data_IF_943987378274
#
_entry.id   IF_943987378274
#
_cell.length_a   1.000
_cell.length_b   1.000
_cell.length_c   1.000
_cell.angle_alpha   90.00
_cell.angle_beta   90.00
_cell.angle_gamma   90.00
#
_symmetry.space_group_name_H-M   'P 1'
#
loop_
_entity.id
_entity.type
_entity.pdbx_description
1 polymer ?
#
# COMPACT_ATOMS: atom_id res chain seq x y z
N UNK A 1 -56.73 -23.94 0.13
CA UNK A 1 -55.39 -24.39 0.94
C UNK A 1 -54.46 -23.47 -0.24
N UNK A 2 -54.02 -22.30 0.59
CA UNK A 2 -52.38 -22.11 -0.27
C UNK A 2 -51.46 -22.44 0.02
N UNK A 3 -51.02 -22.90 -0.68
CA UNK A 3 -49.59 -23.02 -0.75
C UNK A 3 -48.80 -21.51 -0.84
N UNK A 4 -47.96 -21.19 0.13
CA UNK A 4 -47.09 -20.08 0.49
C UNK A 4 -45.57 -20.68 -0.08
N UNK A 5 -44.97 -20.77 -1.41
CA UNK A 5 -43.74 -20.60 -1.42
C UNK A 5 -43.10 -20.12 -0.98
N UNK A 6 -42.25 -20.05 0.10
CA UNK A 6 -41.31 -19.12 0.71
C UNK A 6 -40.06 -19.04 -0.63
N UNK A 7 -40.06 -18.28 -1.10
CA UNK A 7 -38.73 -17.76 -1.41
C UNK A 7 -37.79 -17.30 -0.94
N UNK A 8 -36.62 -18.25 -0.42
CA UNK A 8 -35.59 -17.58 0.46
C UNK A 8 -34.00 -17.32 -0.40
N UNK A 9 -34.56 -15.96 -0.89
CA UNK A 9 -33.09 -14.99 -1.86
C UNK A 9 -32.24 -15.03 -0.72
N UNK A 10 -31.27 -16.49 -0.76
CA UNK A 10 -30.06 -16.05 -0.48
C UNK A 10 -28.95 -15.12 -1.16
N UNK A 11 -28.83 -13.94 -0.74
CA UNK A 11 -28.04 -12.99 -0.47
C UNK A 11 -26.80 -12.96 -0.41
N UNK A 12 -26.25 -14.29 -1.01
CA UNK A 12 -24.58 -14.43 -1.24
C UNK A 12 -24.32 -13.21 -1.26
N UNK A 13 -24.14 -12.09 -0.13
CA UNK A 13 -23.14 -11.33 -0.19
C UNK A 13 -21.43 -12.41 -0.33
N UNK A 14 -21.36 -12.14 -1.52
CA UNK A 14 -20.06 -11.88 -2.06
C UNK A 14 -19.54 -10.98 -1.55
N UNK A 15 -18.81 -10.85 -0.19
CA UNK A 15 -17.69 -9.61 0.00
C UNK A 15 -16.68 -9.98 -0.66
N UNK A 16 -16.36 -9.89 -1.94
CA UNK A 16 -15.41 -9.14 -2.71
C UNK A 16 -14.68 -8.76 -1.63
N UNK A 17 -13.47 -8.88 -1.24
CA UNK A 17 -12.74 -8.54 -0.73
C UNK A 17 -11.79 -7.44 -1.77
N UNK A 18 -12.52 -6.97 -2.38
CA UNK A 18 -11.90 -5.74 -3.27
C UNK A 18 -10.54 -5.30 -2.45
N UNK A 19 -9.33 -6.06 -3.01
CA UNK A 19 -8.03 -5.92 -2.80
C UNK A 19 -7.36 -4.46 -2.61
N UNK A 20 -6.58 -4.04 -2.09
CA UNK A 20 -6.15 -2.69 -2.01
C UNK A 20 -5.42 -2.79 -0.55
N UNK A 21 -4.14 -2.25 -0.79
CA UNK A 21 -3.26 -1.32 0.00
C UNK A 21 -1.93 -0.21 -0.81
N UNK A 22 -2.04 0.27 0.20
CA UNK A 22 -1.46 1.43 0.47
C UNK A 22 -0.51 1.90 1.44
N UNK A 23 0.60 2.70 1.56
CA UNK A 23 1.38 3.14 2.42
C UNK A 23 0.32 4.07 3.33
N UNK A 24 0.56 3.86 4.48
CA UNK A 24 -0.50 4.30 5.77
C UNK A 24 0.43 5.77 6.70
N UNK A 25 1.80 5.14 6.69
CA UNK A 25 2.67 5.68 7.88
C UNK A 25 4.37 5.59 7.11
N UNK A 26 4.94 6.72 7.42
CA UNK A 26 6.38 7.07 6.83
C UNK A 26 7.20 7.26 7.98
N UNK A 27 8.16 6.67 8.23
CA UNK A 27 9.02 7.37 9.96
C UNK A 27 10.38 6.80 9.08
N UNK A 28 11.26 7.67 10.34
CA UNK A 28 13.09 7.21 10.27
C UNK A 28 13.16 6.32 10.92
N UNK A 29 11.88 6.05 12.54
CA UNK A 29 11.67 5.20 12.95
C UNK A 29 10.84 4.25 13.30
N UNK A 30 11.43 2.66 13.03
CA UNK A 30 11.10 1.58 12.73
C UNK A 30 9.73 1.41 13.83
N UNK A 31 10.26 1.60 14.63
CA UNK A 31 9.17 1.24 15.96
C UNK A 31 8.07 2.39 15.80
N UNK A 32 7.70 3.45 15.27
CA UNK A 32 6.67 4.34 15.08
C UNK A 32 5.67 3.55 13.74
N UNK A 33 6.59 2.98 12.84
CA UNK A 33 5.86 2.57 11.97
C UNK A 33 5.43 0.47 11.96
N UNK A 34 5.93 0.18 13.05
CA UNK A 34 5.86 -1.18 13.04
C UNK A 34 5.03 -1.75 14.78
N UNK A 35 5.62 -1.09 15.01
CA UNK A 35 5.56 -1.38 16.83
C UNK A 35 3.75 -0.59 17.36
N UNK A 36 3.73 0.24 16.70
CA UNK A 36 2.87 1.39 16.99
C UNK A 36 2.31 1.65 15.73
N UNK A 37 1.90 0.49 14.95
CA UNK A 37 1.07 -0.03 13.74
C UNK A 37 -0.49 0.03 14.34
N UNK A 38 -1.11 -0.92 15.09
CA UNK A 38 -2.39 -0.85 16.15
C UNK A 38 -3.02 0.58 16.40
N UNK A 39 -1.96 1.87 16.55
CA UNK A 39 -2.27 2.91 17.02
C UNK A 39 -2.85 3.44 15.57
N UNK A 40 -2.44 3.89 14.61
CA UNK A 40 -2.75 4.30 13.26
C UNK A 40 -3.54 3.82 12.83
N UNK A 41 -3.41 2.33 12.61
CA UNK A 41 -4.45 1.77 11.61
C UNK A 41 -5.92 1.54 12.66
N UNK A 42 -5.63 1.73 13.66
CA UNK A 42 -7.22 1.37 14.05
C UNK A 42 -7.36 2.58 15.34
N UNK A 43 -6.23 3.74 15.21
CA UNK A 43 -6.63 4.61 16.68
C UNK A 43 -8.02 6.33 16.08
N UNK A 44 -8.17 5.92 13.96
CA UNK A 44 -9.35 6.66 13.77
C UNK A 44 -8.53 8.16 14.02
N UNK A 45 -9.39 9.21 13.73
CA UNK A 45 -8.68 10.17 13.81
C UNK A 45 -7.84 10.66 15.23
N UNK A 46 -7.58 10.14 16.13
CA UNK A 46 -6.81 10.20 17.44
C UNK A 46 -5.70 10.13 16.74
N UNK A 47 -4.98 9.05 15.89
CA UNK A 47 -3.82 8.85 15.17
C UNK A 47 -3.26 9.99 14.21
N UNK A 48 -4.63 10.65 13.68
CA UNK A 48 -3.66 12.32 12.38
C UNK A 48 -2.50 12.67 13.06
N UNK A 49 -1.33 12.62 12.23
CA UNK A 49 0.06 13.69 12.74
C UNK A 49 0.87 12.58 14.01
N UNK A 50 0.43 10.73 13.99
CA UNK A 50 1.46 10.46 14.44
C UNK A 50 2.79 9.81 14.00
N UNK A 51 2.44 9.61 12.40
CA UNK A 51 3.83 9.13 11.42
C UNK A 51 4.10 10.61 11.13
N UNK A 52 5.43 10.81 10.89
CA UNK A 52 6.53 11.98 10.86
C UNK A 52 5.77 11.79 9.23
N UNK A 53 5.60 11.30 8.30
CA UNK A 53 5.41 11.62 6.88
C UNK A 53 4.14 10.96 6.29
N UNK A 54 3.56 11.27 5.56
CA UNK A 54 2.25 10.42 4.69
C UNK A 54 2.33 10.30 3.34
N UNK A 55 1.48 9.56 2.66
CA UNK A 55 1.12 9.89 1.35
C UNK A 55 0.00 11.13 1.23
N UNK A 56 0.54 10.96 -0.39
CA UNK A 56 -0.26 11.72 -0.94
C UNK A 56 -1.71 12.21 -0.97
N UNK A 57 -2.21 13.40 0.03
CA UNK A 57 -3.97 13.64 0.16
C UNK A 57 -3.90 12.52 1.15
N UNK A 58 -3.39 12.17 2.14
CA UNK A 58 -3.96 11.18 3.60
C UNK A 58 -5.35 11.44 3.72
N UNK A 59 -6.27 10.69 3.84
CA UNK A 59 -7.38 11.20 4.82
C UNK A 59 -7.45 10.69 5.65
N UNK A 60 -6.60 10.15 6.63
CA UNK A 60 -6.46 9.48 7.65
C UNK A 60 -7.27 8.14 7.89
N UNK A 61 -7.16 6.76 8.78
CA UNK A 61 -7.99 6.21 9.13
C UNK A 61 -9.11 6.75 10.04
N UNK A 62 -10.12 7.32 10.19
CA UNK A 62 -10.60 8.39 10.67
C UNK A 62 -11.67 8.33 9.99
N UNK A 63 -11.78 8.27 8.62
CA UNK A 63 -12.23 8.98 7.54
C UNK A 63 -13.09 7.71 7.28
N UNK A 64 -14.54 7.37 6.64
CA UNK A 64 -15.36 6.07 6.53
C UNK A 64 -14.85 5.83 5.03
N UNK A 65 -14.22 6.35 4.85
CA UNK A 65 -14.24 6.11 2.78
C UNK A 65 -12.76 5.95 2.74
N UNK A 66 -11.69 6.04 3.76
CA UNK A 66 -10.16 5.69 3.78
C UNK A 66 -9.77 4.84 2.34
N UNK A 67 -10.84 3.82 2.64
CA UNK A 67 -10.18 2.65 1.79
C UNK A 67 -10.79 3.02 0.47
N UNK A 68 -11.32 3.48 -0.10
CA UNK A 68 -11.98 4.31 -1.11
C UNK A 68 -10.96 4.80 -1.69
N UNK A 69 -10.57 6.06 -0.83
CA UNK A 69 -9.99 7.59 -1.35
C UNK A 69 -8.19 7.06 -1.57
N UNK A 70 -8.04 5.93 -0.61
CA UNK A 70 -6.68 6.12 -0.50
C UNK A 70 -6.26 5.05 -1.74
N UNK A 71 -7.11 3.96 -2.10
CA UNK A 71 -7.02 3.04 -3.31
C UNK A 71 -6.77 3.68 -4.37
N UNK A 72 -4.98 4.12 -5.06
CA UNK A 72 -5.04 4.12 -6.22
C UNK A 72 -4.80 2.60 -7.78
N UNK A 73 -5.58 2.05 -8.07
CA UNK A 73 -5.92 0.85 -8.42
C UNK A 73 -5.60 0.73 -10.68
N UNK A 74 -4.36 0.43 -10.70
CA UNK A 74 -4.33 0.21 -12.33
C UNK A 74 -4.40 -0.90 -12.82
N UNK A 75 -6.09 -1.75 -13.73
CA UNK A 75 -5.66 -2.54 -14.04
C UNK A 75 -4.33 -3.00 -15.35
N UNK A 76 -4.22 -4.77 -15.11
CA UNK A 76 -3.14 -5.03 -15.92
C UNK A 76 -3.24 -4.66 -17.42
N UNK A 77 -4.17 -5.01 -17.75
CA UNK A 77 -4.37 -4.34 -19.35
C UNK A 77 -4.49 -2.75 -19.64
N UNK A 78 -4.70 -2.16 -18.71
CA UNK A 78 -4.01 -0.79 -18.63
C UNK A 78 -2.74 -0.45 -17.98
N UNK A 79 -1.86 -1.39 -17.16
CA UNK A 79 -0.51 -1.05 -17.04
C UNK A 79 0.81 -0.82 -18.89
N UNK A 80 -0.14 -2.14 -19.72
CA UNK A 80 0.53 -2.55 -20.48
C UNK A 80 0.15 -0.65 -21.78
N UNK A 81 -1.02 0.01 -21.25
CA UNK A 81 -1.32 1.17 -22.05
C UNK A 81 -0.46 2.63 -21.81
N UNK A 82 0.64 2.78 -20.48
CA UNK A 82 0.80 3.71 -20.38
C UNK A 82 0.03 4.21 -19.50
N UNK A 83 -0.64 3.69 -17.86
CA UNK A 83 -1.87 4.45 -17.45
C UNK A 83 -0.76 5.83 -16.65
N UNK A 84 -1.65 6.56 -15.66
CA UNK A 84 -1.38 7.18 -15.06
C UNK A 84 -0.99 6.65 -13.48
N UNK A 85 0.22 6.82 -12.73
CA UNK A 85 0.75 5.95 -11.56
C UNK A 85 0.18 7.04 -10.21
N UNK A 86 -0.18 8.28 -10.58
CA UNK A 86 -0.32 8.97 -9.05
C UNK A 86 -2.26 9.92 -9.57
N UNK A 87 -2.92 10.16 -8.65
CA UNK A 87 -3.78 11.40 -9.20
C UNK A 87 -4.02 12.63 -9.38
N UNK A 88 -3.90 12.98 -10.20
CA UNK A 88 -3.80 14.76 -10.78
C UNK A 88 -4.03 16.06 -9.69
N UNK A 89 -4.92 15.43 -8.78
CA UNK A 89 -4.66 16.32 -7.27
C UNK A 89 -3.37 17.44 -6.80
N UNK A 90 -3.66 18.21 -7.02
CA UNK A 90 -2.44 18.97 -5.85
C UNK A 90 -1.76 18.17 -5.03
N UNK A 91 -0.48 18.46 -4.62
CA UNK A 91 0.00 17.98 -3.35
C UNK A 91 -0.29 18.64 -2.08
N UNK A 92 -1.14 17.73 -1.27
CA UNK A 92 -1.47 18.46 -0.14
C UNK A 92 -0.85 18.19 0.90
N UNK A 93 -0.53 18.72 1.98
CA UNK A 93 0.76 18.29 2.98
C UNK A 93 -0.07 19.67 4.33
N UNK A 94 -1.07 19.75 3.81
CA UNK A 94 -1.57 20.93 4.96
C UNK A 94 -2.29 20.00 6.02
N UNK A 95 -2.67 21.26 7.41
CA UNK A 95 -3.04 20.35 8.56
C UNK A 95 -2.15 19.58 8.83
N UNK A 96 -2.90 18.14 9.95
CA UNK A 96 -1.70 17.32 10.68
C UNK A 96 -1.14 16.26 9.66
N UNK A 97 -0.84 16.63 7.86
CA UNK A 97 -0.24 15.86 7.16
C UNK A 97 0.82 16.28 6.97
N UNK A 98 2.08 15.67 6.88
CA UNK A 98 3.35 16.39 6.70
C UNK A 98 4.15 15.45 5.49
N UNK A 99 5.33 15.98 4.66
CA UNK A 99 6.23 15.15 3.90
C UNK A 99 6.91 14.88 4.61
N UNK A 100 7.57 13.50 4.75
CA UNK A 100 8.97 12.77 5.90
C UNK A 100 10.06 14.40 5.32
N UNK A 101 10.64 15.20 6.60
CA UNK A 101 11.44 15.59 6.24
C UNK A 101 12.29 14.27 6.89
N UNK A 102 14.29 14.63 6.34
CA UNK A 102 15.33 13.81 6.51
C UNK A 102 16.28 14.47 5.92
N UNK A 103 17.68 13.80 6.07
CA UNK A 103 18.68 14.12 5.57
C UNK A 103 19.51 12.64 4.61
N UNK A 104 20.13 13.04 3.56
CA UNK A 104 21.01 12.47 2.78
C UNK A 104 21.68 11.44 3.48
N UNK A 105 21.34 10.00 3.21
CA UNK A 105 21.84 8.89 3.83
C UNK A 105 20.55 8.03 4.31
N UNK A 106 19.63 8.81 5.18
CA UNK A 106 18.81 8.48 5.83
C UNK A 106 17.97 7.08 5.73
N UNK A 107 16.97 6.09 6.40
CA UNK A 107 16.69 5.38 6.59
C UNK A 107 15.19 5.58 6.76
N UNK A 108 14.48 5.33 5.27
CA UNK A 108 12.72 5.35 5.48
C UNK A 108 12.43 4.30 5.89
N UNK A 109 11.56 3.77 6.94
CA UNK A 109 10.77 2.80 6.67
C UNK A 109 8.88 3.42 6.62
N UNK A 110 7.82 2.30 6.11
CA UNK A 110 6.61 2.64 5.85
C UNK A 110 5.82 1.52 6.09
N UNK A 111 4.55 1.55 6.44
CA UNK A 111 4.00 0.94 6.52
C UNK A 111 2.36 0.71 5.89
N UNK A 112 2.54 -0.85 5.07
CA UNK A 112 1.16 -0.95 4.52
C UNK A 112 0.31 -2.09 4.91
N UNK A 113 -0.80 -2.12 4.58
CA UNK A 113 -1.53 -3.30 4.65
C UNK A 113 -1.77 -4.00 3.45
N UNK A 114 -1.58 -5.70 4.07
CA UNK A 114 -2.11 -6.49 3.36
C UNK A 114 -3.67 -7.23 3.06
N UNK A 115 -4.33 -6.39 4.17
CA UNK A 115 -5.70 -6.59 3.69
C UNK A 115 -6.12 -7.50 2.99
N UNK A 116 -5.58 -9.04 3.80
CA UNK A 116 -5.68 -10.86 3.24
C UNK A 116 -5.13 -11.08 2.05
N UNK A 117 -4.42 -10.42 1.24
CA UNK A 117 -3.47 -10.46 0.77
C UNK A 117 -2.57 -11.78 0.32
N UNK A 118 -2.13 -11.46 1.79
CA UNK A 118 -1.20 -12.80 1.94
C UNK A 118 -1.47 -13.87 2.94
N UNK A 119 -2.49 -13.94 4.01
CA UNK A 119 -2.80 -14.75 4.47
C UNK A 119 -4.00 -15.67 3.93
N UNK A 120 -5.11 -14.62 3.46
CA UNK A 120 -6.56 -15.20 3.54
C UNK A 120 -6.17 -15.48 2.10
N UNK A 121 -5.70 -14.46 0.78
CA UNK A 121 -5.85 -15.31 -0.29
C UNK A 121 -4.64 -16.32 -0.50
N UNK A 122 -3.26 -15.61 -0.03
CA UNK A 122 -2.12 -16.40 -0.08
C UNK A 122 -1.56 -16.07 -1.83
N UNK A 123 -1.86 -14.88 -1.86
CA UNK A 123 -1.54 -14.46 -3.48
C UNK A 123 -0.55 -13.64 -3.37
N UNK A 124 -0.36 -12.86 -2.74
CA UNK A 124 0.68 -11.55 -1.98
C UNK A 124 2.18 -12.22 -2.02
N UNK A 125 2.46 -13.31 -1.53
CA UNK A 125 3.65 -14.34 -1.09
C UNK A 125 4.67 -14.32 -1.56
N UNK A 126 4.57 -13.95 -3.77
CA UNK A 126 5.70 -13.91 -4.56
C UNK A 126 5.84 -12.64 -5.59
N UNK A 127 4.65 -11.61 -4.76
CA UNK A 127 4.79 -10.60 -5.57
C UNK A 127 5.38 -9.16 -5.21
N UNK A 128 5.76 -8.32 -6.31
CA UNK A 128 6.85 -7.43 -5.87
C UNK A 128 6.21 -5.85 -5.79
N UNK A 129 6.80 -5.31 -4.93
CA UNK A 129 6.85 -3.85 -5.01
C UNK A 129 8.33 -3.53 -5.50
N UNK A 130 8.06 -1.62 -6.06
CA UNK A 130 9.40 -1.13 -5.72
C UNK A 130 9.07 0.45 -5.02
N UNK A 131 9.88 1.22 -5.12
CA UNK A 131 9.66 2.58 -5.10
C UNK A 131 10.66 3.41 -5.71
N UNK A 132 9.71 4.05 -6.85
CA UNK A 132 10.44 4.78 -7.90
C UNK A 132 10.16 6.58 -7.58
N UNK A 133 11.74 6.67 -8.32
CA UNK A 133 11.54 8.62 -7.90
C UNK A 133 12.64 8.48 -9.27
N UNK A 134 12.33 10.11 -9.73
CA UNK A 134 13.55 10.68 -10.88
C UNK A 134 15.33 11.00 -9.85
N UNK A 135 15.38 11.15 -8.93
CA UNK A 135 16.45 11.40 -8.30
C UNK A 135 16.39 13.00 -8.25
N UNK A 136 15.56 13.87 -9.24
CA UNK A 136 15.64 15.37 -9.15
C UNK A 136 14.31 15.85 -8.15
N UNK A 137 14.48 17.06 -7.39
CA UNK A 137 13.71 17.92 -6.64
C UNK A 137 12.79 18.09 -7.55
N UNK A 138 11.57 18.40 -7.13
CA UNK A 138 10.33 19.09 -7.53
C UNK A 138 10.07 17.83 -9.05
N UNK A 139 10.37 16.74 -9.69
CA UNK A 139 10.18 16.14 -10.79
C UNK A 139 9.38 14.99 -10.87
N UNK A 140 8.44 14.49 -11.55
CA UNK A 140 7.40 13.60 -11.02
C UNK A 140 7.92 12.85 -11.92
N UNK A 141 7.80 10.68 -11.85
CA UNK A 141 7.26 10.37 -12.67
C UNK A 141 5.73 10.21 -12.88
N UNK A 142 4.88 10.34 -13.98
CA UNK A 142 3.87 10.31 -14.46
C UNK A 142 2.92 9.03 -14.71
N UNK A 143 3.33 8.37 -15.41
CA UNK A 143 2.78 7.01 -15.79
C UNK A 143 3.64 5.00 -15.78
N UNK A 144 3.35 4.26 -15.89
CA UNK A 144 3.40 3.14 -15.66
C UNK A 144 5.10 3.13 -16.58
N UNK A 145 4.97 3.65 -17.97
CA UNK A 145 6.76 3.09 -18.75
C UNK A 145 7.64 4.11 -17.95
N UNK A 146 7.19 5.06 -17.38
CA UNK A 146 8.22 5.80 -16.14
C UNK A 146 8.84 4.91 -15.09
N UNK A 147 8.30 3.87 -15.03
CA UNK A 147 8.74 3.14 -13.79
C UNK A 147 9.60 1.60 -14.06
N UNK A 148 10.84 1.84 -14.43
CA UNK A 148 12.28 1.80 -15.02
C UNK A 148 12.65 1.25 -13.45
N UNK A 149 13.97 0.25 -14.03
CA UNK A 149 14.79 -0.64 -13.32
C UNK A 149 15.80 0.83 -12.60
N UNK A 150 16.25 1.84 -13.67
CA UNK A 150 17.45 2.95 -13.22
C UNK A 150 16.41 4.29 -12.34
N UNK A 151 15.07 3.85 -12.15
CA UNK A 151 14.04 5.00 -11.15
C UNK A 151 13.94 4.10 -9.71
N UNK A 152 14.17 2.68 -9.73
CA UNK A 152 14.33 2.31 -8.10
C UNK A 152 14.91 2.48 -7.52
N UNK A 153 14.73 3.76 -5.96
CA UNK A 153 15.78 4.65 -5.18
C UNK A 153 16.57 3.68 -4.47
N UNK A 154 16.48 2.40 -4.57
CA UNK A 154 17.48 1.47 -3.87
C UNK A 154 18.00 0.48 -5.39
N UNK A 155 17.66 0.67 -6.50
CA UNK A 155 17.84 -0.37 -7.51
C UNK A 155 17.13 -1.63 -7.43
N UNK A 156 16.25 -2.02 -6.29
CA UNK A 156 15.75 -3.51 -6.31
C UNK A 156 14.40 -3.28 -6.38
N UNK A 157 13.95 -4.58 -6.62
CA UNK A 157 12.76 -4.88 -6.25
C UNK A 157 12.30 -5.61 -4.84
N UNK A 158 11.31 -5.11 -4.56
CA UNK A 158 11.49 -5.93 -2.92
C UNK A 158 9.80 -7.12 -3.00
N UNK A 159 9.91 -8.33 -2.09
CA UNK A 159 8.96 -8.88 -2.06
C UNK A 159 7.74 -8.28 -1.15
N UNK A 160 6.59 -8.12 -1.50
CA UNK A 160 5.37 -7.39 -0.87
C UNK A 160 4.82 -8.75 0.83
N UNK A 161 5.14 -9.82 0.57
CA UNK A 161 4.61 -10.44 1.66
C UNK A 161 6.53 -9.86 2.83
N UNK A 162 6.35 -9.21 3.58
CA UNK A 162 7.57 -9.58 5.03
C UNK A 162 8.32 -10.16 5.61
N UNK A 163 7.42 -11.41 5.50
CA UNK A 163 7.31 -12.50 6.35
C UNK A 163 6.99 -12.50 7.68
N UNK A 164 6.19 -11.06 7.91
CA UNK A 164 5.96 -11.22 9.49
C UNK A 164 4.60 -10.37 9.45
N UNK A 165 4.13 -9.60 8.49
CA UNK A 165 2.47 -9.14 8.57
C UNK A 165 1.65 -10.27 8.44
N UNK A 166 0.53 -10.11 8.68
CA UNK A 166 -0.65 -10.86 8.48
C UNK A 166 -1.99 -11.10 9.34
N UNK A 167 -2.99 -10.18 8.92
CA UNK A 167 -4.33 -10.85 9.84
C UNK A 167 -4.83 -11.75 9.92
N UNK A 168 -5.08 -11.77 11.60
CA UNK A 168 -6.28 -13.12 11.55
C UNK A 168 -7.18 -12.79 10.78
N UNK A 169 -8.18 -14.03 10.26
CA UNK A 169 -9.25 -14.23 9.57
C UNK A 169 -10.15 -15.50 9.86
N UNK A 170 -11.72 -15.01 9.60
CA UNK A 170 -12.67 -15.58 10.50
C UNK A 170 -13.25 -16.51 8.93
N UNK A 171 -13.65 -17.77 9.07
CA UNK A 171 -14.43 -18.51 8.12
C UNK A 171 -15.86 -18.50 8.45
N UNK A 172 -16.12 -17.81 8.71
CA UNK A 172 -17.46 -17.98 9.56
C UNK A 172 -17.99 -18.64 10.63
N UNK A 173 -17.01 -19.64 11.12
CA UNK A 173 -17.36 -20.33 12.10
C UNK A 173 -16.08 -19.94 13.41
N UNK A 174 -14.74 -19.99 13.22
CA UNK A 174 -14.07 -19.11 13.59
C UNK A 174 -12.89 -18.15 13.41
N UNK A 175 -12.22 -17.76 14.06
CA UNK A 175 -10.64 -16.83 13.88
C UNK A 175 -10.07 -17.76 13.86
N UNK A 176 -9.64 -17.51 12.54
CA UNK A 176 -8.27 -18.10 12.45
C UNK A 176 -6.52 -17.60 12.14
N UNK A 177 -5.86 -18.36 13.36
CA UNK A 177 -4.94 -17.47 13.91
C UNK A 177 -4.43 -17.43 12.25
N UNK A 178 -3.42 -16.72 11.98
CA UNK A 178 -2.29 -16.31 10.41
C UNK A 178 -1.21 -17.22 11.03
N UNK A 179 -0.57 -17.59 12.00
CA UNK A 179 1.10 -17.49 12.61
C UNK A 179 2.34 -16.33 12.19
N UNK A 180 1.04 -15.19 11.61
CA UNK A 180 2.05 -13.77 11.75
C UNK A 180 1.80 -13.24 12.98
N UNK A 181 1.99 -11.48 12.69
CA UNK A 181 2.06 -10.40 13.98
C UNK A 181 0.51 -10.39 14.36
N UNK A 182 -0.13 -10.29 13.19
CA UNK A 182 -1.74 -10.68 13.35
C UNK A 182 -2.54 -9.12 13.36
N UNK A 183 -3.11 -8.63 13.51
CA UNK A 183 -4.05 -7.89 13.06
C UNK A 183 -3.81 -5.96 13.86
N UNK A 184 -3.16 -5.42 12.58
CA UNK A 184 -3.04 -3.75 13.13
C UNK A 184 -1.63 -3.86 12.98
N UNK A 185 -0.58 -5.05 13.00
CA UNK A 185 1.10 -5.15 12.02
C UNK A 185 0.93 -5.42 10.97
N UNK A 186 1.32 -3.81 10.81
CA UNK A 186 1.72 -3.65 9.11
C UNK A 186 2.50 -4.54 8.49
N UNK A 187 2.53 -4.65 7.15
CA UNK A 187 4.19 -5.25 6.38
C UNK A 187 4.95 -3.59 6.27
N UNK A 188 6.04 -3.97 6.94
CA UNK A 188 7.37 -3.04 6.56
C UNK A 188 8.33 -3.15 5.75
N UNK A 189 7.98 -1.81 4.80
CA UNK A 189 9.20 -1.51 3.35
C UNK A 189 10.20 -0.72 4.25
N UNK A 190 10.92 -0.88 3.93
CA UNK A 190 12.08 0.11 3.60
C UNK A 190 13.11 0.61 2.57
N UNK A 191 13.48 2.20 2.49
CA UNK A 191 14.45 2.11 1.56
C UNK A 191 15.54 3.43 2.16
N UNK A 192 16.78 3.51 1.34
CA UNK A 192 17.37 4.59 1.93
C UNK A 192 17.54 5.81 0.99
N UNK A 193 17.80 6.71 1.59
CA UNK A 193 18.02 8.27 0.34
C UNK A 193 19.43 8.03 0.08
N UNK A 194 19.62 8.19 -0.99
CA UNK A 194 20.78 7.93 -1.45
C UNK A 194 21.66 8.74 -0.90
N UNK A 195 23.15 8.57 -0.40
CA UNK A 195 24.38 9.65 -0.13
C UNK A 195 24.44 10.77 -1.45
N UNK A 196 24.64 11.79 -0.67
CA UNK A 196 24.61 12.85 -1.79
C UNK A 196 23.56 13.56 -2.20
N UNK A 197 22.49 12.95 -1.94
CA UNK A 197 21.25 13.66 -2.71
C UNK A 197 21.14 14.94 -2.16
N UNK A 198 20.92 16.03 -2.97
CA UNK A 198 20.19 16.78 -3.13
C UNK A 198 19.71 18.09 -1.57
N UNK A 199 19.68 18.92 -1.10
CA UNK A 199 18.62 19.67 -0.46
C UNK A 199 17.11 19.45 -1.64
N UNK A 200 16.01 19.41 -0.84
CA UNK A 200 14.65 19.30 -1.91
C UNK A 200 13.64 18.71 -1.84
N UNK A 201 12.47 18.91 -2.26
CA UNK A 201 11.20 18.21 -2.20
C UNK A 201 11.47 17.12 -3.13
N UNK A 202 11.58 15.68 -3.31
CA UNK A 202 11.12 14.59 -3.99
C UNK A 202 10.20 14.12 -3.70
N UNK A 203 9.59 13.37 -5.29
CA UNK A 203 7.96 12.94 -5.34
C UNK A 203 8.43 11.12 -5.45
N UNK A 204 7.75 10.21 -4.99
CA UNK A 204 8.24 8.94 -4.73
C UNK A 204 7.00 8.19 -5.31
N UNK A 205 7.29 7.05 -5.74
CA UNK A 205 6.29 6.70 -6.29
C UNK A 205 6.34 4.94 -5.39
N UNK A 206 5.68 4.38 -4.40
CA UNK A 206 5.60 2.94 -4.12
C UNK A 206 4.45 2.60 -5.11
N UNK A 207 4.96 1.29 -5.72
CA UNK A 207 4.29 0.75 -6.91
C UNK A 207 3.93 -1.10 -6.70
N UNK A 208 2.77 -1.56 -6.10
CA UNK A 208 2.91 -2.96 -6.71
C UNK A 208 2.51 -3.98 -7.17
N UNK A 209 3.14 -4.71 -7.78
CA UNK A 209 2.04 -5.09 -8.99
C UNK A 209 1.84 -6.71 -8.27
N UNK A 210 0.44 -6.55 -7.99
CA UNK A 210 -0.31 -7.52 -7.62
C UNK A 210 -0.73 -8.51 -8.47
N UNK A 211 0.15 -8.96 -9.24
CA UNK A 211 -0.20 -10.24 -10.05
C UNK A 211 1.33 -11.25 -10.86
N UNK A 212 1.10 -12.12 -11.54
CA UNK A 212 2.39 -12.47 -11.66
C UNK A 212 2.80 -11.83 -12.93
N UNK A 213 4.27 -11.18 -12.39
CA UNK A 213 5.16 -10.28 -13.10
C UNK A 213 5.68 -10.93 -14.39
N UNK A 214 6.24 -12.28 -14.26
CA UNK A 214 6.60 -12.66 -15.58
C UNK A 214 5.49 -12.77 -16.86
N UNK A 215 4.35 -13.69 -16.67
CA UNK A 215 3.48 -13.67 -17.29
C UNK A 215 2.51 -12.83 -17.58
N UNK A 216 2.34 -11.80 -16.76
CA UNK A 216 1.33 -10.94 -16.81
C UNK A 216 -0.20 -11.32 -16.31
N UNK A 217 -0.59 -12.23 -15.35
CA UNK A 217 -1.78 -12.80 -15.27
C UNK A 217 -2.02 -12.76 -14.28
N UNK A 218 -3.70 -12.75 -13.76
CA UNK A 218 -3.93 -13.42 -12.01
C UNK A 218 -3.16 -15.07 -11.82
N UNK A 219 -3.31 -14.54 -10.57
CA UNK A 219 -2.90 -15.47 -9.68
C UNK A 219 -4.13 -16.16 -8.89
N UNK A 220 -3.74 -17.95 -10.05
CA UNK A 220 -4.26 -18.77 -8.84
C UNK A 220 -3.97 -19.29 -7.59
N UNK A 221 -4.75 -19.45 -6.78
CA UNK A 221 -4.34 -20.25 -5.61
C UNK A 221 -5.36 -21.24 -5.23
N UNK A 222 -5.10 -21.92 -3.79
CA UNK A 222 -6.04 -23.18 -3.63
C UNK A 222 -7.68 -22.25 -3.23
N UNK A 223 -8.12 -20.94 -2.75
CA UNK A 223 -8.77 -20.51 -2.74
C UNK A 223 -9.48 -19.79 -3.38
N UNK A 224 -8.48 -19.73 -4.91
CA UNK A 224 -9.23 -18.64 -5.75
C UNK A 224 -8.26 -18.04 -6.86
N UNK A 225 -9.05 -17.37 -7.97
CA UNK A 225 -8.13 -16.79 -8.82
C UNK A 225 -7.94 -15.08 -8.21
N UNK A 226 -6.70 -14.63 -7.99
CA UNK A 226 -6.51 -13.22 -7.51
C UNK A 226 -5.58 -12.39 -8.29
N UNK A 227 -5.35 -10.91 -7.66
CA UNK A 227 -4.61 -9.81 -8.41
C UNK A 227 -5.44 -9.47 -9.13
N UNK A 228 -4.60 -9.49 -10.64
CA UNK A 228 -5.22 -8.57 -11.86
C UNK A 228 -4.93 -6.97 -11.98
N UNK A 229 -4.64 -6.58 -11.09
CA UNK A 229 -4.13 -5.01 -10.56
C UNK A 229 -2.66 -4.68 -10.23
N UNK A 230 -2.42 -3.44 -10.64
CA UNK A 230 -1.24 -2.65 -9.63
C UNK A 230 -1.94 -1.86 -8.80
N UNK A 231 -1.48 -1.57 -7.53
CA UNK A 231 -1.86 -0.27 -6.84
C UNK A 231 -0.26 0.40 -6.29
N UNK A 232 -0.81 2.12 -5.96
CA UNK A 232 0.36 2.69 -6.06
C UNK A 232 0.41 3.93 -4.79
N UNK A 233 1.49 4.38 -4.29
CA UNK A 233 1.40 4.95 -3.69
C UNK A 233 2.62 6.31 -3.54
N UNK A 234 1.71 7.66 -4.48
CA UNK A 234 2.57 8.47 -4.45
C UNK A 234 2.71 9.41 -3.24
N UNK A 235 3.73 9.67 -2.80
CA UNK A 235 4.36 10.21 -1.58
C UNK A 235 5.38 11.65 -1.68
N UNK A 236 6.13 12.40 -0.81
CA UNK A 236 6.92 13.43 -0.87
C UNK A 236 7.75 13.32 0.42
N UNK A 237 9.36 13.40 0.29
CA UNK A 237 10.30 13.55 1.47
C UNK A 237 10.93 14.59 1.08
N UNK A 238 11.42 15.33 1.97
CA UNK A 238 11.96 16.50 2.08
C UNK A 238 13.39 15.79 2.48
N UNK A 239 14.25 16.25 1.62
CA UNK A 239 16.00 16.02 2.21
C UNK A 239 16.42 17.74 2.80
N UNK A 240 16.66 17.90 3.85
CA UNK A 240 17.11 18.63 4.28
C UNK A 240 18.58 18.95 4.42
N UNK A 241 19.56 19.91 4.47
CA UNK A 241 20.62 20.21 4.30
C UNK A 241 21.57 19.47 6.29
#
# INVERSE_FOLDING_TARGET
>A
MQKKTLVFVLMLYIEAVLGHSWIDCLDTDRTVVYNRGPEYIYGGSKANGMCAGYMKNYVGRGDPDVNYKMTFKILIADVAKNAAICTTDVWDYSDWRHRLSLTAGATVYYGYTSNGHIVKEQAAGKTFYGVYWTGVPGTSLATTFDLAADKLIDGQLHNFDDGNCGEAYSDGAHTIPSGRSGDGYPCVGTFSIPVGTAPGVYNLVWYWKFYDADTNTSIPTSSGIYGGAAYTSCFQVEVTA
#
